data_IF_811412335637
#
_entry.id   IF_811412335637
#
_cell.length_a   1.000
_cell.length_b   1.000
_cell.length_c   1.000
_cell.angle_alpha   90.00
_cell.angle_beta   90.00
_cell.angle_gamma   90.00
#
_symmetry.space_group_name_H-M   'P 1'
#
loop_
_entity.id
_entity.type
_entity.pdbx_description
1 polymer ?
#
# COMPACT_ATOMS: atom_id res chain seq x y z
N UNK A 1 29.05 -6.23 -2.38
CA UNK A 1 27.40 -6.66 -3.28
C UNK A 1 27.43 -8.13 -3.03
N UNK A 2 26.64 -9.12 -1.96
CA UNK A 2 26.64 -10.68 -2.39
C UNK A 2 25.64 -10.39 -3.36
N UNK A 3 25.91 -10.86 -4.54
CA UNK A 3 24.35 -11.19 -5.74
C UNK A 3 24.58 -12.50 -5.46
N UNK A 4 23.45 -13.35 -4.49
CA UNK A 4 22.88 -14.32 -3.95
C UNK A 4 22.03 -14.84 -5.60
N UNK A 5 22.37 -15.79 -6.17
CA UNK A 5 21.61 -16.46 -7.16
C UNK A 5 20.52 -16.77 -7.26
N UNK A 6 20.18 -17.44 -5.80
CA UNK A 6 18.95 -18.01 -5.61
C UNK A 6 17.65 -17.35 -6.00
N UNK A 7 17.27 -16.53 -5.93
CA UNK A 7 16.38 -15.51 -6.24
C UNK A 7 15.60 -15.73 -7.36
N UNK A 8 16.51 -15.67 -8.77
CA UNK A 8 15.97 -15.92 -10.18
C UNK A 8 15.50 -16.98 -10.51
N UNK A 9 15.90 -18.40 -9.64
CA UNK A 9 15.13 -19.58 -9.94
C UNK A 9 13.49 -19.81 -9.72
N UNK A 10 12.92 -19.27 -8.19
CA UNK A 10 12.21 -19.14 -7.74
C UNK A 10 10.71 -18.64 -8.92
N UNK A 11 9.87 -19.74 -9.33
CA UNK A 11 8.67 -19.57 -10.20
C UNK A 11 7.70 -18.66 -9.21
N UNK A 12 6.71 -17.60 -10.10
CA UNK A 12 6.01 -16.92 -9.75
C UNK A 12 5.09 -17.11 -10.32
N UNK A 13 3.65 -17.26 -9.55
CA UNK A 13 2.46 -17.56 -10.76
C UNK A 13 2.05 -15.63 -11.32
N UNK A 14 3.17 -14.88 -11.33
CA UNK A 14 3.11 -13.64 -11.80
C UNK A 14 4.55 -13.29 -12.39
N UNK A 15 4.81 -14.39 -13.00
CA UNK A 15 6.61 -14.27 -13.67
C UNK A 15 6.45 -13.78 -15.38
N UNK A 16 5.20 -13.91 -15.35
CA UNK A 16 4.93 -12.70 -16.71
C UNK A 16 4.16 -11.82 -16.37
N UNK A 17 4.30 -10.94 -15.46
CA UNK A 17 3.83 -9.89 -14.54
C UNK A 17 2.16 -9.66 -14.18
N UNK A 18 1.84 -8.62 -13.56
CA UNK A 18 0.64 -8.03 -13.52
C UNK A 18 0.08 -6.99 -13.35
N UNK A 19 -1.67 -6.68 -14.39
CA UNK A 19 -1.97 -5.95 -14.07
C UNK A 19 -2.55 -5.12 -13.28
N UNK A 20 -1.99 -3.28 -13.30
CA UNK A 20 -3.50 -3.00 -12.16
C UNK A 20 -3.37 -1.51 -12.58
N UNK A 21 -4.27 -1.10 -12.45
CA UNK A 21 -4.72 0.34 -12.67
C UNK A 21 -6.22 0.82 -11.96
N UNK A 22 -5.78 2.09 -10.89
CA UNK A 22 -7.18 2.46 -9.84
C UNK A 22 -8.10 3.09 -10.63
N UNK A 23 -9.09 2.23 -10.12
CA UNK A 23 -10.40 3.12 -10.92
C UNK A 23 -11.01 3.57 -9.79
N UNK A 24 -10.04 4.32 -9.10
CA UNK A 24 -10.87 5.42 -7.77
C UNK A 24 -11.81 4.89 -7.51
N UNK A 25 -12.40 3.09 -7.31
CA UNK A 25 -13.66 2.65 -6.77
C UNK A 25 -13.42 2.50 -5.13
N UNK A 26 -12.28 3.28 -4.35
CA UNK A 26 -12.26 3.15 -2.97
C UNK A 26 -12.36 1.65 -1.98
N UNK A 27 -11.89 0.72 -2.88
CA UNK A 27 -12.00 -0.74 -2.11
C UNK A 27 -10.75 -0.99 -1.29
N UNK A 28 -9.34 -0.22 -1.34
CA UNK A 28 -8.22 0.24 -0.62
C UNK A 28 -8.35 0.96 0.05
N UNK A 29 -9.21 2.42 0.19
CA UNK A 29 -9.52 3.39 0.71
C UNK A 29 -10.39 3.87 1.82
N UNK A 30 -11.74 3.09 1.24
CA UNK A 30 -13.34 3.36 1.60
C UNK A 30 -13.16 1.94 2.46
N UNK A 31 -12.68 0.94 2.32
CA UNK A 31 -13.14 -0.33 2.99
C UNK A 31 -12.35 -0.83 4.29
N UNK A 32 -12.74 -2.10 4.65
CA UNK A 32 -12.56 -2.29 6.50
C UNK A 32 -11.20 -2.09 6.89
N UNK A 33 -11.48 -1.86 8.20
CA UNK A 33 -10.59 -0.91 8.92
C UNK A 33 -9.19 -1.39 8.36
N UNK A 34 -7.94 -0.63 8.28
CA UNK A 34 -6.33 -1.07 7.60
C UNK A 34 -5.33 -0.17 8.84
N UNK A 35 -4.39 -0.64 8.28
CA UNK A 35 -2.96 1.28 8.86
C UNK A 35 -2.35 0.85 7.78
N UNK A 36 -2.54 2.10 7.38
CA UNK A 36 -1.90 2.95 6.46
C UNK A 36 -0.47 3.72 7.47
N UNK A 37 0.57 2.82 7.04
CA UNK A 37 1.93 3.34 7.82
C UNK A 37 2.48 4.50 6.52
N UNK A 38 2.84 5.78 7.51
CA UNK A 38 3.57 6.70 6.71
C UNK A 38 4.63 7.30 7.38
N UNK A 39 5.99 7.09 6.59
CA UNK A 39 6.89 8.04 7.45
C UNK A 39 7.03 9.63 7.28
N UNK A 40 8.03 9.91 8.52
CA UNK A 40 7.70 11.44 8.53
C UNK A 40 7.98 11.86 7.50
N UNK A 41 8.99 11.92 6.34
CA UNK A 41 8.57 12.95 5.32
C UNK A 41 7.66 12.65 4.34
N UNK A 42 7.04 11.76 4.30
CA UNK A 42 5.46 11.63 3.35
C UNK A 42 4.48 12.06 4.14
N UNK A 43 4.29 12.26 5.66
CA UNK A 43 3.41 12.92 6.65
C UNK A 43 3.44 14.39 6.37
N UNK A 44 5.29 14.91 6.42
CA UNK A 44 5.38 16.31 6.02
C UNK A 44 5.01 16.81 5.02
N UNK A 45 4.93 16.31 4.18
CA UNK A 45 4.66 16.38 2.24
C UNK A 45 2.53 16.80 2.68
N UNK A 46 2.65 15.26 3.19
CA UNK A 46 1.24 15.37 2.71
C UNK A 46 0.32 16.29 3.34
N UNK A 47 0.96 17.14 4.74
CA UNK A 47 0.15 17.86 5.17
C UNK A 47 0.39 19.42 4.48
N UNK A 48 1.83 19.77 4.22
CA UNK A 48 2.13 20.61 3.17
C UNK A 48 1.09 20.92 1.63
N UNK A 49 0.77 19.71 1.21
CA UNK A 49 0.25 19.43 0.08
C UNK A 49 -1.39 19.99 0.21
N UNK A 50 -1.91 19.43 1.68
CA UNK A 50 -3.18 19.81 1.92
C UNK A 50 -3.42 21.08 2.92
N UNK A 51 -2.13 22.14 2.58
CA UNK A 51 -2.57 23.44 3.19
C UNK A 51 -3.08 23.53 4.87
N UNK A 52 -3.13 22.80 5.01
CA UNK A 52 -2.97 22.80 6.52
C UNK A 52 -2.15 22.94 7.69
N UNK A 53 -1.98 24.49 8.51
CA UNK A 53 -1.44 24.37 9.44
C UNK A 53 -0.86 23.35 10.43
N UNK A 54 0.48 22.96 10.58
CA UNK A 54 1.38 21.75 11.60
C UNK A 54 0.49 21.35 12.56
N UNK A 55 -0.38 21.94 13.47
CA UNK A 55 -1.33 21.29 14.48
C UNK A 55 -2.47 20.78 13.81
N UNK A 56 -2.66 21.05 12.54
CA UNK A 56 -4.05 20.77 12.24
C UNK A 56 -3.56 19.41 11.67
N UNK A 57 -2.70 19.11 10.84
CA UNK A 57 -1.98 17.93 10.45
C UNK A 57 -1.97 17.03 11.46
N UNK A 58 -1.62 16.94 12.90
CA UNK A 58 -1.57 16.16 14.15
C UNK A 58 -3.07 15.43 14.03
N UNK A 59 -4.35 15.84 13.50
CA UNK A 59 -5.09 15.29 13.05
C UNK A 59 -5.30 13.98 11.65
N UNK A 60 -4.47 14.13 11.10
CA UNK A 60 -4.49 13.34 9.78
C UNK A 60 -3.57 11.76 10.47
N UNK A 61 -2.88 11.96 11.40
CA UNK A 61 -1.57 10.81 11.52
C UNK A 61 -1.85 10.34 13.22
N UNK A 62 -1.64 8.93 13.40
CA UNK A 62 -1.69 8.26 14.72
C UNK A 62 0.33 8.03 14.97
N UNK A 63 0.48 8.62 16.25
CA UNK A 63 2.21 7.65 15.95
C UNK A 63 2.16 6.36 16.28
N UNK A 64 3.00 6.15 15.36
CA UNK A 64 2.37 4.67 14.94
C UNK A 64 4.34 3.42 14.87
N UNK A 65 4.92 3.53 15.71
CA UNK A 65 6.47 2.79 15.52
C UNK A 65 7.03 3.57 15.97
N UNK A 66 8.01 3.45 14.52
CA UNK A 66 9.02 4.70 13.85
C UNK A 66 8.32 5.69 13.14
N UNK A 67 7.46 5.37 12.94
CA UNK A 67 6.28 6.54 11.84
C UNK A 67 4.84 7.29 12.24
N UNK A 68 4.00 6.91 11.76
CA UNK A 68 2.69 7.30 11.97
C UNK A 68 1.80 6.58 11.46
N UNK A 69 0.76 6.18 11.61
CA UNK A 69 -0.53 5.97 10.54
C UNK A 69 -1.62 6.29 10.34
N UNK A 70 -2.29 6.60 9.38
CA UNK A 70 -3.16 7.53 8.86
C UNK A 70 -4.50 7.37 9.52
N UNK A 71 -5.38 8.13 9.96
CA UNK A 71 -6.14 8.23 10.51
C UNK A 71 -7.27 7.50 9.71
N UNK A 72 -7.84 7.01 10.62
CA UNK A 72 -9.45 6.43 9.89
C UNK A 72 -10.78 7.05 10.63
N UNK A 73 -11.88 7.26 9.82
CA UNK A 73 -13.14 7.18 10.89
C UNK A 73 -13.91 5.79 10.77
N UNK A 74 -14.73 6.19 11.75
CA UNK A 74 -15.06 5.11 12.77
C UNK A 74 -15.40 3.88 11.61
N UNK A 75 -15.76 3.87 10.38
CA UNK A 75 -16.31 3.11 9.19
C UNK A 75 -14.90 2.48 8.70
N UNK A 76 -14.07 2.42 9.13
CA UNK A 76 -12.40 2.13 8.63
C UNK A 76 -12.36 2.95 7.36
N UNK A 77 -12.61 4.14 6.85
CA UNK A 77 -12.51 4.73 6.07
C UNK A 77 -11.33 5.78 6.14
N UNK A 78 -10.56 5.78 5.57
CA UNK A 78 -9.45 6.71 5.02
C UNK A 78 -9.53 7.84 5.32
N UNK A 79 -8.97 8.49 6.04
CA UNK A 79 -9.45 10.41 6.55
C UNK A 79 -9.18 11.30 5.30
N UNK A 80 -8.64 10.74 3.74
CA UNK A 80 -7.89 11.29 2.66
C UNK A 80 -8.85 10.96 1.98
N UNK A 81 -10.23 10.06 1.85
CA UNK A 81 -11.15 9.52 1.15
C UNK A 81 -12.41 10.32 1.22
N UNK A 82 -12.36 10.82 0.00
CA UNK A 82 -14.26 11.76 -0.49
C UNK A 82 -13.95 11.32 -1.76
N UNK A 83 -14.76 10.49 -1.87
CA UNK A 83 -15.30 9.97 -3.75
C UNK A 83 -14.14 9.43 -4.27
N UNK A 84 -12.58 9.25 -3.36
CA UNK A 84 -11.42 9.82 -4.38
C UNK A 84 -10.37 10.04 -3.35
N UNK A 85 -9.06 9.17 -3.51
CA UNK A 85 -7.84 9.95 -2.65
C UNK A 85 -7.78 11.17 -2.87
N UNK A 86 -7.95 11.69 -1.90
CA UNK A 86 -7.65 13.50 -1.36
C UNK A 86 -6.03 13.82 -2.17
N UNK A 87 -5.22 12.91 -1.68
CA UNK A 87 -3.54 13.03 -1.80
C UNK A 87 -3.26 11.97 -2.80
N UNK A 88 -3.82 11.50 -3.84
CA UNK A 88 -3.56 10.51 -4.78
C UNK A 88 -1.93 10.81 -5.37
N UNK A 89 -1.08 11.81 -5.75
CA UNK A 89 -0.32 12.55 -6.14
C UNK A 89 0.82 11.89 -4.87
N UNK A 90 -0.02 12.33 -3.50
CA UNK A 90 1.50 11.98 -2.36
C UNK A 90 0.89 10.49 -1.47
N UNK A 91 0.25 9.95 -2.53
CA UNK A 91 -0.16 8.30 -1.48
C UNK A 91 0.79 7.88 -0.87
N UNK A 92 0.55 7.74 0.42
CA UNK A 92 1.95 6.89 0.96
C UNK A 92 2.46 5.64 0.21
N UNK A 93 3.65 5.06 0.58
CA UNK A 93 3.84 4.44 -0.16
C UNK A 93 3.78 3.03 0.11
N UNK A 94 2.89 2.46 1.30
CA UNK A 94 2.07 1.10 1.19
C UNK A 94 1.14 2.00 0.62
N UNK A 95 -0.03 2.81 -0.11
CA UNK A 95 -0.82 2.96 -0.59
C UNK A 95 -0.53 3.24 -2.52
N UNK A 96 0.86 3.50 -2.43
CA UNK A 96 1.30 3.38 -3.88
C UNK A 96 1.60 1.87 -4.61
N UNK A 97 2.23 0.82 -3.60
CA UNK A 97 2.51 -0.59 -3.98
C UNK A 97 1.09 -1.66 -4.17
N UNK A 98 0.06 -0.73 -3.20
CA UNK A 98 -1.35 -1.33 -3.57
C UNK A 98 -1.43 -1.80 -5.04
N UNK A 99 -1.82 -3.11 -5.29
CA UNK A 99 -2.31 -4.03 -5.36
C UNK A 99 -1.28 -5.07 -4.19
N UNK A 100 -0.07 -5.15 -4.71
CA UNK A 100 1.17 -5.71 -4.36
C UNK A 100 1.62 -6.11 -3.41
N UNK A 101 0.58 -6.10 -2.67
CA UNK A 101 1.15 -6.56 -1.32
C UNK A 101 1.44 -8.11 -0.45
N UNK A 102 2.49 -8.46 0.16
CA UNK A 102 2.69 -9.96 0.51
C UNK A 102 1.33 -10.70 0.57
N UNK A 103 0.34 -10.23 1.14
CA UNK A 103 -1.20 -10.88 1.06
C UNK A 103 -1.59 -11.53 0.19
N UNK A 104 -1.54 -10.59 -1.31
CA UNK A 104 -2.49 -10.96 -2.45
C UNK A 104 -1.20 -11.79 -2.85
N UNK A 105 -0.13 -11.50 -2.72
CA UNK A 105 1.22 -12.44 -3.78
C UNK A 105 1.25 -13.42 -3.19
N UNK A 106 0.43 -14.12 -2.10
CA UNK A 106 1.14 -15.42 -1.43
C UNK A 106 0.54 -16.31 -2.26
N UNK A 107 -0.71 -16.38 -3.22
CA UNK A 107 -0.23 -17.31 -4.27
C UNK A 107 -1.20 -16.90 -5.08
N UNK A 108 -1.59 -17.15 -6.83
CA UNK A 108 -3.01 -17.03 -7.09
C UNK A 108 -4.25 -16.88 -7.07
N UNK A 109 -4.89 -17.88 -5.96
CA UNK A 109 -5.67 -17.77 -4.90
C UNK A 109 -6.09 -16.33 -4.49
N UNK A 110 -5.19 -16.37 -3.82
CA UNK A 110 -4.85 -14.71 -3.14
C UNK A 110 -5.50 -13.03 -4.39
N UNK A 111 -4.26 -13.48 -4.98
CA UNK A 111 -4.90 -12.53 -6.06
C UNK A 111 -5.83 -12.22 -6.36
N UNK A 112 -6.76 -13.60 -7.20
CA UNK A 112 -8.06 -13.84 -7.73
C UNK A 112 -8.59 -12.86 -6.60
N UNK A 113 -8.80 -13.27 -5.13
CA UNK A 113 -9.54 -12.71 -3.76
C UNK A 113 -9.48 -11.40 -3.79
N UNK A 114 -8.53 -10.67 -3.88
CA UNK A 114 -7.89 -9.42 -4.07
C UNK A 114 -8.93 -8.90 -5.40
N UNK A 115 -8.58 -9.49 -6.81
CA UNK A 115 -9.19 -9.16 -7.78
C UNK A 115 -10.98 -8.82 -7.62
N UNK A 116 -11.76 -10.05 -7.14
CA UNK A 116 -13.05 -9.55 -6.37
C UNK A 116 -13.05 -8.36 -5.81
N UNK A 117 -12.18 -8.01 -5.08
CA UNK A 117 -12.76 -6.85 -4.19
C UNK A 117 -12.15 -5.41 -4.73
N UNK A 118 -11.45 -5.54 -6.29
CA UNK A 118 -10.76 -4.39 -6.79
C UNK A 118 -11.25 -4.68 -7.96
N UNK A 119 -11.69 -3.79 -9.06
CA UNK A 119 -12.00 -3.82 -10.52
C UNK A 119 -10.45 -3.25 -10.93
N UNK A 120 -9.78 -2.80 -10.43
CA UNK A 120 -8.54 -2.09 -10.94
C UNK A 120 -7.58 -3.03 -11.41
N UNK A 121 -7.62 -4.57 -10.81
CA UNK A 121 -6.53 -5.98 -10.71
C UNK A 121 -7.21 -5.84 -12.42
N UNK A 122 -6.31 -6.51 -12.90
CA UNK A 122 -6.27 -6.87 -14.19
C UNK A 122 -6.12 -5.92 -15.25
N UNK A 123 -6.27 -4.40 -14.90
CA UNK A 123 -6.71 -3.62 -15.66
C UNK A 123 -5.18 -2.70 -15.98
N UNK A 124 -4.92 -2.16 -16.86
CA UNK A 124 -4.14 -0.48 -17.49
C UNK A 124 -2.65 -1.24 -17.17
N UNK A 125 -1.96 -0.80 -16.64
CA UNK A 125 0.05 -1.20 -16.79
C UNK A 125 -0.06 -2.65 -16.75
N UNK A 126 0.96 -2.97 -17.44
CA UNK A 126 1.73 -4.41 -16.57
C UNK A 126 2.63 -4.04 -16.15
N UNK A 127 2.52 -4.23 -14.80
CA UNK A 127 4.27 -4.51 -13.83
C UNK A 127 4.79 -6.00 -14.30
N UNK A 128 6.10 -5.58 -14.53
CA UNK A 128 6.68 -6.94 -14.36
C UNK A 128 7.57 -7.48 -13.50
N UNK A 129 7.73 -8.69 -13.34
CA UNK A 129 7.90 -8.98 -12.40
C UNK A 129 9.09 -8.35 -11.46
N UNK A 130 9.93 -7.97 -11.70
CA UNK A 130 11.34 -7.11 -11.19
C UNK A 130 10.54 -6.02 -10.31
N UNK A 131 9.54 -5.39 -10.61
CA UNK A 131 8.78 -4.42 -10.27
C UNK A 131 8.05 -4.85 -9.28
N UNK A 132 7.45 -5.70 -9.67
CA UNK A 132 6.84 -6.63 -8.19
C UNK A 132 7.42 -7.22 -7.04
N UNK A 133 8.60 -7.45 -7.17
CA UNK A 133 9.39 -8.14 -5.99
C UNK A 133 10.30 -6.68 -5.34
N UNK A 134 10.28 -5.84 -6.31
CA UNK A 134 10.55 -4.56 -5.54
C UNK A 134 9.13 -4.35 -4.93
N UNK A 135 8.22 -4.07 -4.95
CA UNK A 135 7.27 -3.53 -3.99
C UNK A 135 6.99 -4.78 -2.45
N UNK A 136 7.44 -5.96 -2.94
CA UNK A 136 7.61 -7.30 -2.07
C UNK A 136 8.67 -6.85 -1.00
N UNK A 137 9.76 -6.66 -1.53
CA UNK A 137 10.76 -5.54 -0.34
C UNK A 137 10.36 -4.36 0.06
N UNK A 138 10.13 -3.81 -0.48
CA UNK A 138 8.92 -2.28 0.21
C UNK A 138 8.11 -3.03 1.24
N UNK A 139 7.18 -3.61 0.68
CA UNK A 139 5.78 -3.99 1.75
C UNK A 139 6.64 -4.38 3.03
N UNK A 140 7.70 -5.85 2.88
CA UNK A 140 8.55 -6.02 4.50
C UNK A 140 8.66 -4.95 4.95
N UNK A 141 9.57 -4.23 4.80
CA UNK A 141 10.04 -3.29 5.21
C UNK A 141 9.43 -2.16 5.62
N UNK A 142 7.95 -1.88 5.06
CA UNK A 142 6.87 -0.98 5.90
C UNK A 142 6.35 -1.82 6.85
N UNK A 143 6.17 -3.26 6.83
CA UNK A 143 5.63 -4.28 8.09
C UNK A 143 6.48 -3.86 9.25
N UNK A 144 7.56 -3.82 9.08
CA UNK A 144 8.93 -3.73 9.60
C UNK A 144 8.90 -2.44 10.44
N UNK A 145 8.52 -1.36 9.81
CA UNK A 145 8.70 -0.02 10.45
C UNK A 145 7.44 0.18 11.34
N UNK A 146 6.23 -0.05 11.16
CA UNK A 146 5.15 -0.38 11.52
C UNK A 146 4.89 -0.75 12.87
N UNK A 147 5.95 -0.93 13.53
CA UNK A 147 5.61 -2.50 14.36
C UNK A 147 4.58 -3.35 14.30
N UNK A 148 4.18 -3.50 12.96
CA UNK A 148 3.01 -4.79 12.89
C UNK A 148 3.74 -5.74 11.73
N UNK A 149 3.34 -6.92 12.05
CA UNK A 149 3.17 -8.20 11.87
C UNK A 149 2.00 -8.45 11.07
N UNK A 150 1.66 -7.96 9.73
CA UNK A 150 -0.12 -8.40 9.46
C UNK A 150 -0.32 -9.76 9.07
N UNK A 151 0.77 -10.72 9.71
CA UNK A 151 0.94 -11.93 8.96
C UNK A 151 1.31 -12.84 10.42
N UNK A 152 0.63 -14.30 10.94
CA UNK A 152 1.16 -14.72 11.79
C UNK A 152 2.38 -15.34 10.78
N UNK A 153 3.33 -16.16 11.79
CA UNK A 153 4.71 -16.78 10.84
C UNK A 153 4.00 -18.17 10.55
#
# INVERSE_FOLDING_TARGET
MPSNPDFLDRRYFFDDGLRFACQRCGACCGGAPGLVWVGGREAAAIADFMHCPSAAAAEFFIPRGQGFAVREYSDGRCWFYEQGCRIYPLRPMQCRIYPFWLVHLRSEESWQAAARQCPGIGQGRLYTRAEILDFVALDRRLCQLADFIPYPA
#
